data_IF_154205320869
#
_entry.id   IF_154205320869
#
_cell.length_a   1.000
_cell.length_b   1.000
_cell.length_c   1.000
_cell.angle_alpha   90.00
_cell.angle_beta   90.00
_cell.angle_gamma   90.00
#
_symmetry.space_group_name_H-M   'P 1'
#
loop_
_entity.id
_entity.type
_entity.pdbx_description
1 polymer ?
#
# COMPACT_ATOMS: atom_id res chain seq x y z
N UNK A 1 67.27 32.99 8.50
CA UNK A 1 65.91 33.20 8.78
C UNK A 1 65.36 31.86 8.60
N UNK A 2 64.70 31.21 9.38
CA UNK A 2 64.07 30.03 9.50
C UNK A 2 62.18 30.07 9.13
N UNK A 3 61.88 29.82 7.39
CA UNK A 3 60.26 29.93 7.62
C UNK A 3 59.69 29.26 8.22
N UNK A 4 58.84 29.19 9.17
CA UNK A 4 57.91 28.25 9.98
C UNK A 4 56.37 28.15 9.15
N UNK A 5 56.38 27.20 8.09
CA UNK A 5 55.11 26.70 7.92
C UNK A 5 54.01 26.32 8.79
N UNK A 6 52.83 26.81 9.06
CA UNK A 6 52.01 26.83 9.81
C UNK A 6 50.55 26.15 8.86
N UNK A 7 50.81 24.43 9.47
CA UNK A 7 49.42 23.82 8.53
C UNK A 7 48.31 23.76 9.29
N UNK A 8 47.98 24.60 8.52
CA UNK A 8 46.05 24.41 9.00
C UNK A 8 45.21 23.59 8.73
N UNK A 9 45.16 22.24 9.87
CA UNK A 9 44.27 21.21 9.59
C UNK A 9 43.06 21.57 9.91
N UNK A 10 42.12 21.35 8.64
CA UNK A 10 40.40 21.91 8.79
C UNK A 10 39.89 20.34 9.09
N UNK A 11 39.04 19.95 10.09
CA UNK A 11 38.47 19.09 10.97
C UNK A 11 37.38 19.24 10.30
N UNK A 12 36.68 18.37 9.11
CA UNK A 12 35.83 18.24 8.82
C UNK A 12 34.56 17.53 9.96
N UNK A 13 34.02 18.02 10.39
CA UNK A 13 33.17 17.23 11.52
C UNK A 13 31.85 16.83 10.46
N UNK A 14 31.83 15.70 9.71
CA UNK A 14 30.63 15.09 9.45
C UNK A 14 29.31 15.30 10.75
N UNK A 15 28.55 15.83 10.57
CA UNK A 15 27.16 15.79 11.33
C UNK A 15 26.85 14.26 10.60
N UNK A 16 26.84 13.58 11.04
CA UNK A 16 25.50 11.98 11.06
C UNK A 16 24.44 12.48 11.17
N UNK A 17 23.31 13.01 10.55
CA UNK A 17 21.93 13.29 10.54
C UNK A 17 21.60 11.64 10.13
N UNK A 18 21.34 11.01 11.48
CA UNK A 18 20.42 9.95 11.31
C UNK A 18 19.24 10.71 10.69
N UNK A 19 18.48 10.12 10.20
CA UNK A 19 17.02 10.74 10.03
C UNK A 19 16.31 9.86 11.32
N UNK A 20 15.44 10.61 11.97
CA UNK A 20 14.57 10.29 13.24
C UNK A 20 13.98 8.91 12.94
N UNK A 21 14.06 7.79 13.65
CA UNK A 21 13.47 6.59 13.50
C UNK A 21 12.37 7.07 13.32
N UNK A 22 11.44 6.90 12.56
CA UNK A 22 10.12 7.09 12.27
C UNK A 22 9.46 5.92 13.37
N UNK A 23 8.90 5.90 14.33
CA UNK A 23 8.54 4.97 15.51
C UNK A 23 7.79 4.08 14.19
N UNK A 24 8.50 2.83 13.47
CA UNK A 24 7.56 1.77 12.78
C UNK A 24 6.77 1.12 13.59
N UNK A 25 5.30 0.79 12.73
CA UNK A 25 4.09 0.26 13.89
C UNK A 25 4.28 -0.70 13.84
N UNK A 26 4.40 -1.85 14.79
CA UNK A 26 4.23 -2.86 15.31
C UNK A 26 3.38 -3.67 14.55
N UNK A 27 3.46 -4.45 13.51
CA UNK A 27 2.32 -5.23 12.77
C UNK A 27 2.19 -6.79 13.21
N UNK A 28 2.68 -7.35 14.40
CA UNK A 28 3.37 -8.75 14.61
C UNK A 28 1.98 -9.01 14.75
N UNK A 29 0.92 -8.59 15.51
CA UNK A 29 -0.42 -9.17 15.70
C UNK A 29 -1.05 -9.42 14.11
N UNK A 30 -1.19 -8.70 13.52
CA UNK A 30 -1.57 -8.31 12.00
C UNK A 30 -1.05 -9.64 11.20
N UNK A 31 0.16 -9.41 11.83
CA UNK A 31 0.63 -10.89 10.32
C UNK A 31 0.56 -11.88 10.81
N UNK A 32 0.19 -12.26 12.57
CA UNK A 32 -0.05 -13.50 12.96
C UNK A 32 -1.51 -14.19 12.79
N UNK A 33 -2.30 -12.93 12.94
CA UNK A 33 -4.09 -12.89 12.39
C UNK A 33 -3.82 -13.71 10.89
N UNK A 34 -3.49 -12.52 10.11
CA UNK A 34 -3.11 -12.98 9.07
C UNK A 34 -2.72 -14.20 8.28
N UNK A 35 -1.61 -14.59 9.16
CA UNK A 35 -1.09 -16.34 8.19
C UNK A 35 -2.13 -17.33 9.07
N UNK A 36 -3.04 -17.09 10.35
CA UNK A 36 -4.08 -17.94 11.07
C UNK A 36 -5.05 -18.00 9.89
N UNK A 37 -5.46 -16.69 9.34
CA UNK A 37 -6.76 -16.76 8.90
C UNK A 37 -6.76 -17.16 6.93
N UNK A 38 -5.36 -17.06 6.85
CA UNK A 38 -5.04 -17.97 5.69
C UNK A 38 -4.95 -19.15 5.80
N UNK A 39 -4.37 -19.94 6.15
CA UNK A 39 -4.56 -21.17 6.87
C UNK A 39 -6.16 -21.91 7.12
N UNK A 40 -6.99 -21.09 7.69
CA UNK A 40 -8.29 -21.41 7.96
C UNK A 40 -8.76 -21.50 6.58
N UNK A 41 -8.65 -20.71 6.26
CA UNK A 41 -9.68 -20.47 4.56
C UNK A 41 -8.99 -21.00 3.13
N UNK A 42 -8.01 -21.70 3.62
CA UNK A 42 -7.20 -22.16 2.28
C UNK A 42 -6.30 -21.29 1.37
N UNK A 43 -5.97 -20.01 1.97
CA UNK A 43 -5.91 -18.83 0.68
C UNK A 43 -4.14 -19.40 1.24
N UNK A 44 -2.84 -18.60 0.78
CA UNK A 44 -1.65 -18.51 0.24
C UNK A 44 -0.90 -18.50 1.49
N UNK A 45 -0.57 -18.88 1.65
CA UNK A 45 0.73 -18.97 2.77
C UNK A 45 1.95 -18.40 2.71
N UNK A 46 2.36 -18.38 1.17
CA UNK A 46 3.50 -17.56 1.23
C UNK A 46 3.95 -16.15 1.91
N UNK A 47 2.79 -15.13 0.83
CA UNK A 47 2.91 -14.06 1.48
C UNK A 47 1.11 -13.56 1.89
N UNK A 48 1.17 -12.40 2.01
CA UNK A 48 -0.02 -11.37 1.78
C UNK A 48 0.11 -9.61 1.65
N UNK A 49 -0.95 -9.10 1.38
CA UNK A 49 -1.05 -7.71 1.14
C UNK A 49 -1.41 -6.98 2.50
N UNK A 50 -0.87 -6.15 3.12
CA UNK A 50 -1.09 -5.43 4.18
C UNK A 50 -1.55 -3.91 3.35
N UNK A 51 -2.17 -3.56 3.43
CA UNK A 51 -2.72 -1.99 3.31
C UNK A 51 -3.11 -1.10 4.85
N UNK A 52 -2.31 -0.28 4.94
CA UNK A 52 -2.26 0.74 6.37
C UNK A 52 -2.83 1.95 6.04
N UNK A 53 -4.00 2.07 5.84
CA UNK A 53 -4.53 3.63 5.57
C UNK A 53 -4.20 4.71 6.90
N UNK A 54 -3.95 4.60 8.07
CA UNK A 54 -3.35 5.29 8.66
C UNK A 54 -2.13 6.16 8.22
N UNK A 55 -1.18 5.60 7.73
CA UNK A 55 -0.30 5.95 7.23
C UNK A 55 -0.53 7.14 6.02
N UNK A 56 -0.05 7.99 6.05
CA UNK A 56 -0.02 9.12 4.70
C UNK A 56 0.16 8.91 3.35
N UNK A 57 -0.70 9.21 2.60
CA UNK A 57 -0.95 8.87 1.22
C UNK A 57 0.14 9.11 0.61
N UNK A 58 1.36 9.81 0.69
CA UNK A 58 2.58 10.25 0.16
C UNK A 58 3.90 9.14 0.67
N UNK A 59 3.17 8.07 1.82
CA UNK A 59 4.17 7.11 1.94
C UNK A 59 4.11 5.95 1.55
N UNK A 60 5.11 4.84 1.74
CA UNK A 60 4.75 3.56 1.77
C UNK A 60 3.48 3.05 2.71
N UNK A 61 2.52 2.65 2.23
CA UNK A 61 1.56 1.98 2.90
C UNK A 61 1.10 0.77 2.67
N UNK A 62 1.49 0.25 1.39
CA UNK A 62 0.96 -1.32 0.57
C UNK A 62 2.16 -1.74 0.65
N UNK A 63 2.05 -2.90 1.56
CA UNK A 63 3.00 -3.69 2.01
C UNK A 63 3.00 -5.20 1.51
N UNK A 64 3.93 -5.78 0.96
CA UNK A 64 4.04 -7.31 0.56
C UNK A 64 4.94 -8.13 1.88
N UNK A 65 4.09 -8.87 2.83
CA UNK A 65 4.84 -9.36 3.87
C UNK A 65 4.79 -10.87 3.69
N UNK A 66 6.40 -11.67 3.52
CA UNK A 66 6.56 -12.55 3.74
C UNK A 66 6.43 -13.39 4.80
N UNK A 67 5.57 -14.24 4.72
CA UNK A 67 5.50 -15.43 6.34
C UNK A 67 6.33 -15.74 6.43
N UNK A 68 7.57 -16.64 5.59
CA UNK A 68 8.57 -17.83 5.72
C UNK A 68 9.39 -16.88 6.59
N UNK A 69 10.22 -15.60 6.20
CA UNK A 69 11.01 -14.41 6.15
C UNK A 69 10.79 -13.78 7.33
N UNK A 70 8.90 -13.27 7.56
CA UNK A 70 8.59 -12.79 8.47
C UNK A 70 8.91 -11.37 8.35
N UNK A 71 9.32 -10.57 6.90
CA UNK A 71 9.55 -9.35 6.80
C UNK A 71 8.34 -8.89 5.39
N UNK A 72 8.60 -7.58 5.62
CA UNK A 72 8.15 -7.01 4.47
C UNK A 72 9.13 -7.43 3.00
N UNK A 73 8.49 -7.14 2.04
CA UNK A 73 9.39 -8.21 0.62
C UNK A 73 9.40 -6.92 -0.05
N UNK A 74 8.10 -6.24 0.08
CA UNK A 74 7.82 -5.44 -1.44
C UNK A 74 7.28 -4.04 -0.06
N UNK A 75 6.99 -2.88 -0.68
CA UNK A 75 6.57 -1.65 -0.03
C UNK A 75 6.30 -0.53 -1.13
N UNK A 76 5.00 0.39 -1.30
CA UNK A 76 4.82 1.18 -2.45
C UNK A 76 3.65 2.46 -1.66
N UNK A 77 3.76 2.99 -2.64
CA UNK A 77 2.42 4.02 -2.14
C UNK A 77 0.92 3.65 -2.82
N UNK A 78 -0.46 3.47 -2.62
CA UNK A 78 -1.62 3.30 -2.33
C UNK A 78 -2.44 4.34 -2.71
N UNK A 79 -3.07 4.14 -3.53
CA UNK A 79 -4.28 5.40 -3.45
C UNK A 79 -5.53 5.07 -2.43
N UNK A 80 -6.24 5.72 -1.90
CA UNK A 80 -7.42 6.04 -1.59
C UNK A 80 -8.93 6.36 -2.04
N UNK A 81 -9.98 6.31 -1.43
CA UNK A 81 -11.37 6.32 -2.57
C UNK A 81 -11.49 7.99 -2.09
N UNK A 82 -11.90 9.00 -3.02
CA UNK A 82 -12.54 9.87 -2.72
C UNK A 82 -13.26 10.34 -1.56
N UNK A 83 -14.35 9.33 -1.64
CA UNK A 83 -15.75 9.61 -1.52
C UNK A 83 -16.82 10.39 -2.22
N UNK A 84 -16.69 11.98 -1.05
CA UNK A 84 -17.50 12.95 -2.01
C UNK A 84 -16.38 13.35 -3.12
N UNK A 85 -16.89 13.22 -4.33
CA UNK A 85 -16.11 14.04 -5.65
C UNK A 85 -16.22 15.18 -5.69
N UNK A 86 -17.43 16.26 -4.87
CA UNK A 86 -17.47 17.80 -4.82
C UNK A 86 -16.91 17.87 -3.64
N UNK A 87 -16.31 17.18 -2.61
CA UNK A 87 -15.76 17.78 -1.32
C UNK A 87 -14.38 18.36 -1.69
N UNK A 88 -14.44 19.74 -1.48
CA UNK A 88 -12.98 20.58 -1.55
C UNK A 88 -12.15 20.45 -0.72
N UNK A 89 -12.37 20.17 0.39
CA UNK A 89 -11.48 19.92 1.88
C UNK A 89 -10.33 19.24 1.69
N UNK A 90 -9.19 20.25 1.74
CA UNK A 90 -7.97 18.77 1.32
C UNK A 90 -7.52 17.90 2.28
N UNK A 91 -8.56 17.89 3.44
CA UNK A 91 -8.12 16.70 4.49
C UNK A 91 -8.35 15.59 3.87
N UNK A 92 -9.38 15.74 2.84
CA UNK A 92 -9.49 14.20 2.25
C UNK A 92 -8.36 13.63 1.36
N UNK A 93 -7.38 14.14 1.42
CA UNK A 93 -6.40 13.47 0.95
C UNK A 93 -5.51 12.94 1.67
N UNK A 94 -5.79 13.29 3.08
CA UNK A 94 -4.49 13.19 4.52
C UNK A 94 -5.17 11.73 5.01
N UNK A 95 -6.66 12.02 5.06
CA UNK A 95 -7.44 10.20 5.63
C UNK A 95 -8.37 9.85 5.05
N UNK A 96 -7.87 8.38 4.78
CA UNK A 96 -8.72 7.80 4.07
C UNK A 96 -10.59 7.82 4.69
N UNK A 97 -11.13 7.84 4.40
CA UNK A 97 -12.78 7.29 4.78
C UNK A 97 -13.31 6.22 3.85
N UNK A 98 -13.92 5.64 4.80
CA UNK A 98 -14.30 3.74 4.58
C UNK A 98 -16.11 3.65 4.09
N UNK A 99 -16.60 2.81 3.35
CA UNK A 99 -18.32 2.52 3.21
C UNK A 99 -17.90 1.47 2.75
N UNK A 100 -19.15 0.62 2.72
CA UNK A 100 -19.36 -0.29 1.56
C UNK A 100 -20.68 -0.23 0.83
N UNK A 101 -21.29 1.09 1.25
CA UNK A 101 -22.34 1.55 0.31
C UNK A 101 -22.10 2.00 -1.37
N UNK A 102 -22.84 1.43 -1.87
CA UNK A 102 -23.20 1.56 -3.69
C UNK A 102 -22.74 2.83 -4.29
N UNK A 103 -21.74 3.22 -4.86
CA UNK A 103 -21.65 4.51 -5.84
C UNK A 103 -21.30 5.68 -4.55
N UNK A 104 -20.79 4.62 -3.53
CA UNK A 104 -19.64 6.12 -2.22
C UNK A 104 -18.16 6.33 -2.66
N UNK A 105 -18.25 6.42 -3.50
CA UNK A 105 -16.41 6.18 -4.03
C UNK A 105 -15.63 6.17 -3.12
N UNK A 106 -15.70 5.86 -1.82
CA UNK A 106 -15.08 5.57 -0.64
C UNK A 106 -14.14 4.23 -0.69
N UNK A 107 -13.18 3.94 -0.11
CA UNK A 107 -12.52 2.93 -0.02
C UNK A 107 -13.40 2.11 0.75
N UNK A 108 -12.78 0.67 1.57
CA UNK A 108 -12.90 -0.40 2.06
C UNK A 108 -12.33 -0.88 2.61
N UNK A 109 -12.48 -1.24 4.27
CA UNK A 109 -11.55 -2.10 5.14
C UNK A 109 -11.75 -3.46 5.06
N UNK A 110 -11.19 -3.75 6.05
CA UNK A 110 -11.03 -5.74 6.27
C UNK A 110 -10.22 -5.98 4.91
N UNK A 111 -10.86 -7.33 5.39
CA UNK A 111 -10.00 -8.77 4.45
C UNK A 111 -10.61 -8.65 3.40
N UNK A 112 -9.54 -9.03 2.43
CA UNK A 112 -10.57 -9.60 1.02
C UNK A 112 -9.86 -10.71 0.24
N UNK A 113 -10.42 -11.51 -0.42
CA UNK A 113 -10.11 -12.31 -0.99
C UNK A 113 -9.07 -11.56 -2.52
N UNK A 114 -8.13 -11.97 -2.97
CA UNK A 114 -7.56 -11.20 -4.74
C UNK A 114 -8.03 -12.51 -5.61
N UNK A 115 -8.87 -12.06 -6.55
CA UNK A 115 -9.47 -13.17 -7.47
C UNK A 115 -8.67 -12.85 -8.35
N UNK A 116 -9.96 -13.28 -9.72
CA UNK A 116 -9.18 -13.15 -11.09
C UNK A 116 -8.90 -12.33 -11.96
N UNK A 117 -7.60 -12.32 -12.29
CA UNK A 117 -6.55 -11.45 -13.32
C UNK A 117 -7.75 -11.66 -14.39
N UNK A 118 -8.01 -9.69 -15.01
CA UNK A 118 -8.76 -9.15 -15.48
C UNK A 118 -8.28 -8.26 -16.35
N UNK A 119 -8.65 -7.84 -17.73
CA UNK A 119 -7.89 -6.77 -18.39
C UNK A 119 -8.57 -5.35 -17.77
N UNK A 120 -7.86 -4.31 -17.20
CA UNK A 120 -8.28 -2.99 -17.18
C UNK A 120 -7.65 -1.89 -18.27
N UNK A 121 -9.04 -0.66 -18.24
CA UNK A 121 -8.50 0.39 -18.66
C UNK A 121 -7.30 1.40 -18.01
N UNK A 122 -7.03 1.01 -17.34
CA UNK A 122 -5.98 1.93 -16.46
C UNK A 122 -4.67 0.79 -16.46
N UNK A 123 -3.74 1.61 -16.51
CA UNK A 123 -2.55 1.66 -16.15
C UNK A 123 -1.89 0.58 -17.21
N UNK A 124 -1.21 -0.42 -16.72
CA UNK A 124 -0.83 -1.61 -17.47
C UNK A 124 -1.71 -2.46 -18.19
N UNK A 125 -3.07 -1.97 -18.30
CA UNK A 125 -3.59 -3.09 -18.57
C UNK A 125 -4.58 -4.03 -17.93
N UNK A 126 -3.80 -4.29 -16.48
CA UNK A 126 -3.93 -5.62 -15.72
C UNK A 126 -4.93 -4.78 -14.57
N UNK A 127 -5.45 -5.93 -14.16
CA UNK A 127 -6.79 -5.53 -12.89
C UNK A 127 -6.64 -7.22 -11.66
N UNK A 128 -6.94 -6.97 -10.97
CA UNK A 128 -7.84 -7.94 -9.99
C UNK A 128 -8.62 -7.71 -9.28
N UNK A 129 -9.60 -8.58 -9.10
CA UNK A 129 -10.91 -8.44 -8.66
C UNK A 129 -10.80 -8.57 -6.81
N UNK A 130 -11.64 -7.96 -6.26
CA UNK A 130 -11.44 -8.04 -5.26
C UNK A 130 -12.74 -8.43 -4.09
N UNK A 131 -12.79 -9.68 -3.87
CA UNK A 131 -14.18 -10.23 -3.11
C UNK A 131 -13.81 -10.05 -1.76
N UNK A 132 -14.50 -8.84 -0.70
CA UNK A 132 -14.82 -8.49 0.33
C UNK A 132 -15.45 -9.83 1.32
N UNK A 133 -14.85 -9.93 2.49
CA UNK A 133 -14.77 -11.46 3.42
C UNK A 133 -15.09 -10.76 4.97
N UNK A 134 -15.97 -9.76 4.88
CA UNK A 134 -16.49 -9.11 5.75
C UNK A 134 -17.85 -8.24 5.36
N UNK A 135 -18.37 -8.21 6.41
CA UNK A 135 -19.72 -7.12 6.07
C UNK A 135 -19.56 -5.82 6.16
N UNK A 136 -18.14 -5.25 6.09
CA UNK A 136 -17.70 -4.05 5.91
C UNK A 136 -16.94 -3.87 4.42
N UNK A 137 -17.26 -4.79 3.73
CA UNK A 137 -16.41 -4.76 2.16
C UNK A 137 -17.16 -5.66 1.68
N UNK A 138 -18.29 -6.57 1.86
CA UNK A 138 -18.65 -7.75 0.76
C UNK A 138 -19.43 -7.20 -0.20
N UNK A 139 -20.24 -5.68 -0.48
CA UNK A 139 -20.50 -5.12 -1.68
C UNK A 139 -19.00 -5.18 -2.72
N UNK A 140 -18.31 -5.06 -2.61
CA UNK A 140 -16.50 -4.85 -2.94
C UNK A 140 -16.89 -5.61 -4.84
N UNK A 141 -17.41 -6.51 -4.91
CA UNK A 141 -17.23 -7.27 -6.48
C UNK A 141 -18.90 -6.44 -7.13
N UNK A 142 -19.71 -6.45 -6.62
CA UNK A 142 -20.88 -5.33 -6.96
C UNK A 142 -20.27 -3.66 -6.99
N UNK A 143 -19.65 -2.79 -6.46
CA UNK A 143 -18.94 -2.00 -6.52
C UNK A 143 -17.66 -1.93 -8.13
N UNK A 144 -17.77 -3.02 -8.36
CA UNK A 144 -16.02 -2.88 -8.96
C UNK A 144 -14.91 -2.57 -8.38
N UNK A 145 -14.36 -2.48 -7.33
CA UNK A 145 -13.59 -2.50 -6.16
C UNK A 145 -12.20 -3.29 -7.05
N UNK A 146 -11.05 -3.29 -7.41
CA UNK A 146 -9.88 -4.01 -8.25
C UNK A 146 -9.05 -3.08 -7.49
N UNK A 147 -8.04 -4.28 -7.24
CA UNK A 147 -6.24 -3.97 -7.32
C UNK A 147 -6.21 -3.92 -9.12
N UNK A 148 -5.75 -2.12 -8.94
CA UNK A 148 -5.06 -2.09 -10.78
C UNK A 148 -3.86 -0.76 -10.57
N UNK A 149 -3.38 -0.73 -11.23
CA UNK A 149 -2.83 0.35 -11.49
C UNK A 149 -3.19 1.80 -12.20
N UNK A 150 -2.53 3.02 -11.55
CA UNK A 150 -2.66 4.16 -12.40
C UNK A 150 -1.27 4.58 -12.30
N UNK A 151 -0.96 5.31 -14.06
CA UNK A 151 0.37 6.33 -14.07
C UNK A 151 0.60 7.12 -13.08
N UNK A 152 -0.39 8.07 -12.45
CA UNK A 152 -0.85 9.06 -11.74
C UNK A 152 -0.09 8.60 -10.30
N UNK A 153 0.23 7.39 -10.07
CA UNK A 153 0.34 7.17 -8.86
C UNK A 153 2.02 7.14 -8.74
N UNK A 154 2.78 7.74 -7.87
CA UNK A 154 4.10 7.71 -7.76
C UNK A 154 4.48 6.72 -7.46
N UNK A 155 5.63 5.73 -7.82
CA UNK A 155 6.62 4.50 -7.66
C UNK A 155 7.24 4.38 -6.33
N UNK A 156 7.25 5.88 -5.99
CA UNK A 156 8.61 6.49 -4.62
C UNK A 156 7.78 7.03 -4.19
N UNK A 157 8.14 7.06 -2.39
CA UNK A 157 7.64 8.54 -1.34
C UNK A 157 7.66 9.90 -2.05
N UNK A 158 6.34 10.04 -1.76
CA UNK A 158 6.45 11.50 -2.14
C UNK A 158 5.90 12.14 -1.35
N UNK A 159 5.98 12.42 0.25
CA UNK A 159 5.96 13.20 1.50
C UNK A 159 6.89 14.17 1.66
N UNK A 160 6.26 15.52 1.30
CA UNK A 160 4.62 15.61 1.82
C UNK A 160 3.03 15.41 1.16
N UNK A 161 3.99 15.45 -0.24
CA UNK A 161 2.98 15.46 -0.82
C UNK A 161 1.77 14.19 -0.82
N UNK A 162 0.57 13.98 -1.95
CA UNK A 162 0.02 13.14 -1.58
C UNK A 162 -0.61 12.71 -2.83
N UNK A 163 -0.45 11.40 -2.96
CA UNK A 163 -1.55 10.42 -3.71
C UNK A 163 -2.51 10.74 -4.01
N UNK A 164 -2.67 10.48 -5.29
CA UNK A 164 -4.16 11.08 -6.11
C UNK A 164 -5.58 10.00 -5.46
N UNK A 165 -6.47 10.77 -5.44
CA UNK A 165 -7.38 9.89 -4.83
C UNK A 165 -8.32 8.69 -6.35
N UNK A 166 -8.70 8.24 -5.96
CA UNK A 166 -9.65 6.67 -6.75
C UNK A 166 -11.04 7.12 -6.15
N UNK A 167 -11.70 6.40 -6.86
CA UNK A 167 -12.91 5.81 -6.78
C UNK A 167 -13.35 4.39 -5.56
N UNK A 168 -12.13 4.43 -5.09
CA UNK A 168 -12.52 3.46 -3.56
C UNK A 168 -11.53 1.89 -4.21
N UNK A 169 -10.90 2.21 -5.38
CA UNK A 169 -10.25 0.84 -5.93
C UNK A 169 -8.84 1.47 -5.41
N UNK A 170 -8.14 0.21 -4.73
CA UNK A 170 -6.54 0.53 -4.48
C UNK A 170 -5.75 0.11 -5.63
N UNK A 171 -5.45 1.78 -6.17
CA UNK A 171 -4.21 1.79 -7.16
C UNK A 171 -2.98 1.76 -6.69
N UNK A 172 -2.26 1.20 -7.47
CA UNK A 172 -0.28 1.39 -7.27
C UNK A 172 0.13 1.86 -8.64
N UNK A 173 1.45 2.25 -8.57
CA UNK A 173 2.55 2.62 -9.49
C UNK A 173 2.61 1.54 -10.71
N UNK A 174 2.50 1.76 -11.94
CA UNK A 174 2.66 0.41 -13.12
C UNK A 174 3.76 -0.31 -12.69
N UNK A 175 4.80 0.19 -12.23
CA UNK A 175 5.81 -0.31 -11.53
C UNK A 175 5.58 -1.33 -10.42
N UNK A 176 4.77 -0.84 -9.45
CA UNK A 176 4.92 -1.86 -8.62
C UNK A 176 3.73 -2.54 -8.66
N UNK A 177 2.67 -2.40 -9.85
CA UNK A 177 1.84 -3.34 -10.36
C UNK A 177 2.38 -4.38 -11.19
N UNK A 178 2.96 -4.49 -11.89
CA UNK A 178 4.33 -5.52 -12.72
C UNK A 178 4.66 -6.59 -11.49
N UNK A 179 5.26 -6.37 -10.63
CA UNK A 179 5.66 -6.89 -9.47
C UNK A 179 4.66 -7.16 -8.84
N UNK A 180 3.21 -6.82 -8.29
CA UNK A 180 2.15 -7.22 -8.27
C UNK A 180 1.99 -8.87 -8.81
N UNK A 181 1.51 -8.61 -10.14
CA UNK A 181 1.29 -9.00 -11.04
C UNK A 181 2.36 -10.30 -11.49
N UNK A 182 2.90 -10.09 -11.61
CA UNK A 182 3.96 -11.63 -11.29
C UNK A 182 3.97 -12.30 -10.48
N UNK A 183 3.97 -11.77 -9.42
CA UNK A 183 3.90 -12.64 -7.92
C UNK A 183 2.76 -13.24 -7.74
N UNK A 184 1.58 -12.41 -8.17
CA UNK A 184 0.11 -13.00 -8.02
C UNK A 184 0.07 -14.08 -9.24
N UNK A 185 0.94 -14.34 -10.65
CA UNK A 185 0.55 -15.65 -11.59
C UNK A 185 1.22 -16.72 -11.03
N UNK A 186 2.05 -16.42 -10.02
CA UNK A 186 2.72 -17.79 -9.39
C UNK A 186 2.27 -18.55 -8.41
N UNK A 187 0.56 -18.12 -7.80
CA UNK A 187 0.05 -19.06 -6.57
C UNK A 187 -1.18 -19.27 -7.35
N UNK A 188 -1.17 -20.77 -7.06
CA UNK A 188 -2.57 -21.60 -7.51
C UNK A 188 -3.74 -20.78 -6.07
N UNK A 189 -3.10 -20.61 -4.85
CA UNK A 189 -4.29 -20.12 -3.77
C UNK A 189 -4.51 -18.58 -3.76
N UNK A 190 -5.73 -18.58 -3.55
CA UNK A 190 -5.85 -16.72 -3.58
C UNK A 190 -5.12 -15.97 -2.22
N UNK A 191 -4.72 -14.88 -2.46
CA UNK A 191 -3.94 -14.32 -1.63
C UNK A 191 -5.08 -12.98 -1.13
N UNK A 192 -4.69 -13.50 0.20
CA UNK A 192 -4.98 -12.30 1.19
C UNK A 192 -4.69 -10.98 1.20
N UNK A 193 -5.46 -9.58 0.50
CA UNK A 193 -5.22 -8.21 1.36
C UNK A 193 -6.14 -8.18 2.01
N UNK A 194 -5.47 -7.24 3.24
CA UNK A 194 -6.15 -6.34 4.64
C UNK A 194 -5.71 -4.81 4.65
N UNK A 195 -6.85 -4.50 4.52
CA UNK A 195 -6.87 -2.91 4.66
C UNK A 195 -7.34 -2.65 6.07
N UNK A 196 -6.37 -1.99 6.75
CA UNK A 196 -6.69 -1.67 7.71
C UNK A 196 -6.32 -0.18 8.16
N UNK A 197 -6.68 0.67 9.69
CA UNK A 197 -6.88 1.93 9.69
C UNK A 197 -6.23 2.14 10.82
#
# INVERSE_FOLDING_TARGET
>A
MRKFLLLFVLSFVCCNHTPPVDDAKDYTSIHNEALTFCKENQMNQDFYFLIDMSIHSGKNRFFVYDFKTKKVSQQNLVTHGTCDVFETNPEKYKKAKFSNKQDSHCSMKGKFKIGKRDYSSWGINVKYWMHGLESSNNNAVKRVVVLHSWPAVANEEIYPKYSPLSWGCPAVSDEFMVVLDEKLKTVEQPVLMWIVE
#
